data_IF_577481893439
#
_entry.id   IF_577481893439
#
_cell.length_a   1.000
_cell.length_b   1.000
_cell.length_c   1.000
_cell.angle_alpha   90.00
_cell.angle_beta   90.00
_cell.angle_gamma   90.00
#
_symmetry.space_group_name_H-M   'P 1'
#
loop_
_entity.id
_entity.type
_entity.pdbx_description
1 polymer ?
#
# COMPACT_ATOMS: atom_id res chain seq x y z
N UNK A 1 10.31 58.86 1.05
CA UNK A 1 11.88 58.43 -0.05
C UNK A 1 12.82 57.14 0.52
N UNK A 2 12.48 56.11 0.32
CA UNK A 2 12.50 54.50 0.91
C UNK A 2 13.87 54.45 -0.18
N UNK A 3 14.69 54.77 0.68
CA UNK A 3 16.31 54.04 -0.24
C UNK A 3 16.63 52.56 0.22
N UNK A 4 16.16 52.15 -0.92
CA UNK A 4 16.52 50.07 -1.15
C UNK A 4 18.04 50.19 -1.54
N UNK A 5 18.32 49.45 -0.70
CA UNK A 5 19.78 49.35 -0.94
C UNK A 5 19.64 47.58 -0.93
N UNK A 6 19.44 47.02 -2.02
CA UNK A 6 19.77 45.34 -2.30
C UNK A 6 21.19 44.90 -2.80
N UNK A 7 22.07 44.71 -2.18
CA UNK A 7 23.21 44.01 -2.30
C UNK A 7 22.72 43.07 -2.39
N UNK A 8 23.76 42.15 -3.67
CA UNK A 8 23.70 41.18 -4.64
C UNK A 8 23.88 39.83 -3.85
N UNK A 9 22.95 39.06 -3.69
CA UNK A 9 23.00 37.41 -3.76
C UNK A 9 23.73 37.05 -1.94
N UNK A 10 23.01 36.85 -0.81
CA UNK A 10 23.15 35.35 -0.46
C UNK A 10 22.08 35.23 0.57
N UNK A 11 20.87 34.56 0.45
CA UNK A 11 19.89 33.63 1.64
C UNK A 11 19.60 34.80 2.69
N UNK A 12 18.38 35.85 2.27
CA UNK A 12 17.30 35.59 3.43
C UNK A 12 17.69 34.67 4.50
N UNK A 13 17.97 34.04 5.39
CA UNK A 13 17.82 33.35 6.69
C UNK A 13 17.15 33.98 7.76
N UNK A 14 15.94 34.22 7.29
CA UNK A 14 15.15 34.62 8.73
C UNK A 14 15.48 34.03 9.67
N UNK A 15 15.61 34.05 11.51
CA UNK A 15 16.44 33.36 12.68
C UNK A 15 15.01 32.96 13.04
N UNK A 16 15.24 31.96 13.83
CA UNK A 16 13.77 30.66 14.98
C UNK A 16 13.46 32.05 16.00
N UNK A 17 11.76 32.17 16.35
CA UNK A 17 11.58 32.73 17.12
C UNK A 17 11.22 31.40 17.85
N UNK A 18 11.47 31.47 18.93
CA UNK A 18 10.66 30.26 20.25
C UNK A 18 10.12 31.15 21.18
N UNK A 19 8.98 30.29 21.37
CA UNK A 19 8.36 30.30 22.64
C UNK A 19 7.07 31.44 23.00
N UNK A 20 5.94 31.19 22.65
CA UNK A 20 4.52 31.03 23.26
C UNK A 20 3.44 29.80 23.48
N UNK A 21 3.80 28.88 24.73
CA UNK A 21 3.22 27.88 25.59
C UNK A 21 2.06 28.60 25.71
N UNK A 22 0.72 27.93 25.69
CA UNK A 22 -0.05 27.85 26.70
C UNK A 22 -0.98 26.63 26.67
N UNK A 23 -0.41 26.43 28.05
CA UNK A 23 -1.64 25.43 28.45
C UNK A 23 -3.14 25.86 28.70
N UNK A 24 -4.31 25.15 28.65
CA UNK A 24 -5.05 25.19 29.73
C UNK A 24 -6.30 23.96 29.33
N UNK A 25 -6.80 23.33 29.94
CA UNK A 25 -6.59 22.24 31.12
C UNK A 25 -7.15 20.54 30.60
N UNK A 26 -6.71 19.71 31.55
CA UNK A 26 -7.10 18.17 31.56
C UNK A 26 -8.50 18.79 32.89
N UNK A 27 -9.40 18.10 32.72
CA UNK A 27 -10.15 17.28 33.50
C UNK A 27 -10.39 15.52 33.43
N UNK A 28 -10.04 15.40 34.44
CA UNK A 28 -9.70 13.51 34.85
C UNK A 28 -10.83 12.98 35.83
N UNK A 29 -11.58 12.44 35.20
CA UNK A 29 -12.49 11.51 36.00
C UNK A 29 -11.87 10.42 35.87
N UNK A 30 -11.04 9.59 36.84
CA UNK A 30 -10.67 7.84 37.33
C UNK A 30 -11.97 6.85 37.51
N UNK A 31 -11.51 5.67 37.17
CA UNK A 31 -11.18 4.72 36.96
C UNK A 31 -12.26 3.82 38.25
N UNK A 32 -12.57 2.38 37.83
CA UNK A 32 -11.74 1.29 37.62
C UNK A 32 -12.99 0.05 37.40
N UNK A 33 -12.34 -0.73 36.27
CA UNK A 33 -11.88 -2.04 36.73
C UNK A 33 -12.14 -3.19 36.73
N UNK A 34 -12.27 -4.45 36.39
CA UNK A 34 -12.47 -5.69 36.13
C UNK A 34 -13.89 -5.75 35.20
N UNK A 35 -14.02 -7.24 34.32
CA UNK A 35 -13.15 -8.49 34.52
C UNK A 35 -12.58 -9.17 32.62
N UNK A 36 -11.84 -10.13 32.62
CA UNK A 36 -11.97 -10.66 31.65
C UNK A 36 -12.93 -11.39 31.06
N UNK A 37 -13.08 -11.59 29.44
CA UNK A 37 -13.05 -12.99 29.09
C UNK A 37 -12.95 -12.49 27.41
N UNK A 38 -12.49 -13.38 27.05
CA UNK A 38 -12.27 -13.26 25.31
C UNK A 38 -13.07 -14.08 24.81
N UNK A 39 -14.51 -13.81 23.55
CA UNK A 39 -15.18 -14.76 23.12
C UNK A 39 -14.53 -14.62 21.47
N UNK A 40 -13.84 -15.54 21.53
CA UNK A 40 -13.84 -16.33 20.17
C UNK A 40 -15.48 -16.99 19.63
N UNK A 41 -16.15 -16.63 18.85
CA UNK A 41 -17.04 -17.77 18.20
C UNK A 41 -16.92 -18.35 16.91
N UNK A 42 -16.04 -19.21 17.45
CA UNK A 42 -15.83 -20.08 15.56
C UNK A 42 -17.56 -20.68 15.36
N UNK A 43 -17.19 -20.88 14.07
CA UNK A 43 -18.68 -21.29 14.02
C UNK A 43 -18.40 -22.95 13.12
N UNK A 44 -18.85 -23.82 14.25
CA UNK A 44 -18.78 -24.78 14.12
C UNK A 44 -19.09 -25.47 12.47
N UNK A 45 -18.55 -26.76 11.51
CA UNK A 45 -18.79 -27.96 11.00
C UNK A 45 -17.80 -28.81 11.34
N UNK A 46 -17.99 -29.77 11.91
CA UNK A 46 -18.36 -31.17 12.12
C UNK A 46 -17.05 -31.97 11.47
N UNK A 47 -16.80 -33.24 11.93
CA UNK A 47 -15.87 -34.05 11.46
C UNK A 47 -16.72 -35.30 11.59
N UNK A 48 -16.85 -35.57 10.15
CA UNK A 48 -17.54 -37.10 9.19
C UNK A 48 -16.48 -37.76 8.28
N UNK A 49 -16.30 -38.89 9.13
CA UNK A 49 -15.11 -40.20 8.38
C UNK A 49 -15.67 -40.64 7.55
N UNK A 50 -15.20 -41.48 6.63
CA UNK A 50 -14.90 -42.35 5.61
C UNK A 50 -15.31 -42.27 4.44
N UNK A 51 -15.28 -42.32 3.38
CA UNK A 51 -15.71 -42.55 2.12
C UNK A 51 -14.60 -43.12 0.96
N UNK A 52 -14.60 -44.08 -0.10
CA UNK A 52 -13.18 -44.83 -0.12
C UNK A 52 -12.05 -44.48 -0.95
N UNK A 53 -11.52 -44.97 -0.93
CA UNK A 53 -10.14 -45.43 -2.23
C UNK A 53 -10.69 -46.32 -3.18
N UNK A 54 -9.91 -46.34 -4.19
CA UNK A 54 -9.93 -46.90 -5.48
C UNK A 54 -11.09 -46.06 -6.15
N UNK A 55 -10.81 -45.09 -7.72
CA UNK A 55 -10.62 -45.43 -8.92
C UNK A 55 -9.05 -44.86 -9.48
N UNK A 56 -7.89 -45.37 -9.01
CA UNK A 56 -6.86 -44.98 -10.26
C UNK A 56 -6.96 -45.69 -11.77
N UNK A 57 -7.30 -44.60 -12.28
CA UNK A 57 -7.54 -44.70 -14.20
C UNK A 57 -7.34 -43.32 -14.58
N UNK A 58 -6.08 -43.70 -15.15
CA UNK A 58 -5.33 -42.97 -16.26
C UNK A 58 -5.80 -41.26 -17.34
N UNK A 59 -5.79 -40.30 -16.38
CA UNK A 59 -5.22 -39.46 -17.57
C UNK A 59 -4.26 -38.70 -17.68
N UNK A 60 -3.30 -39.24 -18.01
CA UNK A 60 -1.86 -38.41 -18.68
C UNK A 60 -2.52 -37.13 -19.55
N UNK A 61 -3.05 -36.33 -19.22
CA UNK A 61 -3.38 -35.12 -19.98
C UNK A 61 -1.82 -34.41 -20.29
N UNK A 62 -1.34 -34.16 -20.92
CA UNK A 62 -0.44 -33.15 -21.24
C UNK A 62 -0.73 -31.79 -21.11
N UNK A 63 0.11 -31.83 -19.73
CA UNK A 63 -0.08 -30.40 -18.80
C UNK A 63 0.99 -29.54 -20.27
N UNK A 64 0.07 -29.54 -21.04
CA UNK A 64 1.19 -28.37 -21.86
C UNK A 64 1.11 -26.96 -20.66
N UNK A 65 1.97 -26.51 -20.51
CA UNK A 65 2.20 -25.00 -19.47
C UNK A 65 1.43 -24.00 -19.97
N UNK A 66 0.40 -23.41 -19.44
CA UNK A 66 -0.34 -22.39 -19.99
C UNK A 66 -0.10 -21.24 -19.16
N UNK A 67 1.30 -20.61 -19.54
CA UNK A 67 2.34 -19.74 -19.30
C UNK A 67 0.79 -18.15 -19.02
N UNK A 68 0.56 -17.59 -18.06
CA UNK A 68 -0.11 -16.01 -18.21
C UNK A 68 0.58 -15.54 -18.96
N UNK A 69 -0.39 -14.75 -19.82
CA UNK A 69 0.42 -13.74 -20.49
C UNK A 69 0.35 -12.38 -20.03
N UNK A 70 -0.21 -12.50 -18.68
CA UNK A 70 -0.60 -11.00 -17.97
C UNK A 70 0.49 -10.24 -17.47
N UNK A 71 1.81 -11.23 -16.99
CA UNK A 71 3.39 -10.84 -16.36
C UNK A 71 3.93 -10.01 -17.55
N UNK A 72 4.01 -10.46 -18.79
CA UNK A 72 5.20 -9.64 -19.96
C UNK A 72 4.21 -8.96 -20.22
N UNK A 73 2.86 -8.59 -20.31
CA UNK A 73 2.30 -7.28 -20.58
C UNK A 73 2.20 -6.22 -19.75
N UNK A 74 2.32 -6.72 -18.38
CA UNK A 74 2.33 -5.86 -17.45
C UNK A 74 3.90 -5.08 -17.55
N UNK A 75 4.90 -5.90 -17.29
CA UNK A 75 6.16 -5.54 -17.70
C UNK A 75 6.62 -4.67 -19.25
N UNK A 76 5.62 -4.97 -20.27
CA UNK A 76 5.60 -3.59 -21.79
C UNK A 76 4.93 -2.28 -21.03
N UNK A 77 4.42 -2.25 -19.78
CA UNK A 77 3.60 -1.21 -19.87
C UNK A 77 4.18 -0.45 -18.50
N UNK A 78 5.13 -1.09 -17.43
CA UNK A 78 5.75 -0.66 -16.33
C UNK A 78 6.77 0.70 -17.05
N UNK A 79 7.67 0.81 -18.36
CA UNK A 79 8.22 2.13 -18.15
C UNK A 79 7.42 2.97 -18.97
N UNK A 80 5.85 3.19 -19.57
CA UNK A 80 5.23 4.08 -20.01
C UNK A 80 4.37 5.27 -18.35
N UNK A 81 4.59 4.21 -17.47
CA UNK A 81 4.12 4.74 -16.01
C UNK A 81 5.43 5.45 -14.94
N UNK A 82 6.66 5.88 -15.51
CA UNK A 82 7.21 6.20 -14.46
C UNK A 82 7.13 7.34 -13.95
N UNK A 83 6.47 8.31 -14.07
CA UNK A 83 5.71 9.19 -13.12
C UNK A 83 5.44 8.81 -11.85
N UNK A 84 4.11 8.01 -12.08
CA UNK A 84 3.53 7.36 -10.73
C UNK A 84 4.26 6.28 -10.78
N UNK A 85 5.56 5.75 -10.97
CA UNK A 85 6.44 4.71 -9.98
C UNK A 85 7.91 5.56 -9.29
N UNK A 86 7.90 6.83 -9.90
CA UNK A 86 8.53 7.94 -9.02
C UNK A 86 7.99 8.39 -7.97
N UNK A 87 6.44 8.38 -8.07
CA UNK A 87 5.78 8.97 -7.24
C UNK A 87 6.07 7.89 -5.75
N UNK A 88 5.68 6.71 -6.11
CA UNK A 88 5.09 5.58 -5.47
C UNK A 88 6.62 5.59 -4.36
N UNK A 89 7.75 5.56 -4.86
CA UNK A 89 9.12 5.24 -4.87
C UNK A 89 9.66 6.42 -3.60
N UNK A 90 9.17 7.70 -3.70
CA UNK A 90 8.99 8.75 -2.75
C UNK A 90 8.19 8.58 -1.70
N UNK A 91 6.97 8.09 -1.85
CA UNK A 91 5.99 7.63 -1.01
C UNK A 91 6.86 6.79 0.35
N UNK A 92 7.23 5.54 -0.62
CA UNK A 92 8.36 4.68 0.00
C UNK A 92 9.09 4.89 1.04
N UNK A 93 10.02 5.50 0.80
CA UNK A 93 11.34 6.33 1.31
C UNK A 93 10.56 7.39 2.46
N UNK A 94 9.39 8.38 2.43
CA UNK A 94 9.09 8.51 3.45
C UNK A 94 8.14 7.23 4.87
N UNK A 95 8.30 6.49 4.22
CA UNK A 95 7.01 5.34 4.97
C UNK A 95 7.85 4.86 5.92
N UNK A 96 9.11 4.63 5.43
CA UNK A 96 10.45 3.71 5.67
C UNK A 96 11.11 4.54 7.04
N UNK A 97 10.48 5.79 7.00
CA UNK A 97 11.16 6.54 8.27
C UNK A 97 9.91 6.72 9.32
N UNK A 98 8.66 5.76 9.32
CA UNK A 98 7.86 5.94 9.80
C UNK A 98 7.92 4.65 11.07
N UNK A 99 7.82 4.73 12.36
CA UNK A 99 8.07 4.36 13.42
C UNK A 99 6.43 4.03 14.02
N UNK A 100 5.93 4.62 13.69
CA UNK A 100 4.03 4.71 14.09
C UNK A 100 2.99 3.51 13.25
N UNK A 101 3.77 3.06 12.17
CA UNK A 101 2.63 2.65 11.08
C UNK A 101 1.38 3.06 11.04
N UNK A 102 1.52 4.74 11.00
CA UNK A 102 0.38 4.95 10.43
C UNK A 102 0.39 5.41 9.02
N UNK A 103 1.19 5.60 8.51
CA UNK A 103 1.93 6.07 7.29
C UNK A 103 1.73 5.10 6.11
N UNK A 104 0.88 5.02 4.82
CA UNK A 104 1.07 4.09 4.11
C UNK A 104 0.73 4.95 2.87
N UNK A 105 1.24 4.24 1.76
CA UNK A 105 1.51 4.52 0.28
C UNK A 105 0.29 4.37 -0.64
N UNK A 106 -0.63 3.63 0.08
CA UNK A 106 -2.47 3.00 -0.98
C UNK A 106 -2.47 3.86 -2.11
N UNK A 107 -2.51 5.27 -1.84
CA UNK A 107 -3.54 6.20 -3.01
C UNK A 107 -2.06 6.09 -4.21
N UNK A 108 -0.58 6.23 -4.15
CA UNK A 108 0.14 6.53 -4.96
C UNK A 108 0.30 4.57 -5.88
N UNK A 109 0.10 3.47 -4.66
CA UNK A 109 0.46 2.48 -5.55
C UNK A 109 -1.28 2.46 -6.23
N UNK A 110 -2.51 2.67 -5.74
CA UNK A 110 -3.49 2.47 -6.72
C UNK A 110 -3.03 3.37 -8.25
N UNK A 111 -2.70 4.89 -8.03
CA UNK A 111 -2.25 5.39 -9.27
C UNK A 111 -1.28 4.85 -10.12
N UNK A 112 0.45 4.32 -9.74
CA UNK A 112 0.84 3.14 -10.18
C UNK A 112 0.22 2.37 -10.93
N UNK A 113 -0.69 1.42 -10.18
CA UNK A 113 -1.07 0.36 -10.94
C UNK A 113 -2.38 0.87 -11.79
N UNK A 114 -2.94 1.71 -11.55
CA UNK A 114 -4.40 2.09 -12.20
C UNK A 114 -3.58 2.88 -13.79
N UNK A 115 -2.35 3.14 -13.91
CA UNK A 115 -1.44 3.56 -15.13
C UNK A 115 -1.36 2.00 -15.61
N UNK A 116 -0.56 1.22 -15.19
CA UNK A 116 0.39 -0.17 -15.74
C UNK A 116 -1.56 -0.68 -15.89
N UNK A 117 -2.69 -1.05 -15.44
CA UNK A 117 -3.96 -1.77 -15.75
C UNK A 117 -4.32 -1.03 -16.96
N UNK A 118 -4.38 0.02 -16.98
CA UNK A 118 -4.88 1.25 -18.72
C UNK A 118 -4.30 0.84 -19.19
N UNK A 119 -2.78 0.50 -19.14
CA UNK A 119 -1.86 -0.40 -20.71
C UNK A 119 -2.42 -1.41 -20.77
N UNK A 120 -2.62 -2.36 -19.84
CA UNK A 120 -2.48 -4.07 -20.05
C UNK A 120 -3.64 -4.55 -20.46
N UNK A 121 -4.83 -3.78 -19.56
CA UNK A 121 -6.39 -4.41 -19.91
C UNK A 121 -6.79 -3.92 -21.55
N UNK A 122 -5.99 -3.99 -22.68
CA UNK A 122 -6.73 -3.92 -24.04
C UNK A 122 -5.90 -4.78 -24.54
N UNK A 123 -4.82 -5.26 -24.20
CA UNK A 123 -3.62 -6.37 -24.26
C UNK A 123 -4.06 -8.03 -24.16
N UNK A 124 -4.34 -8.12 -22.77
CA UNK A 124 -4.79 -9.24 -21.95
C UNK A 124 -5.83 -10.44 -22.62
N UNK A 125 -6.88 -9.15 -22.63
CA UNK A 125 -8.10 -9.60 -23.12
C UNK A 125 -7.87 -9.93 -24.77
N UNK A 126 -7.12 -9.56 -25.51
CA UNK A 126 -6.38 -9.98 -27.12
C UNK A 126 -6.06 -11.50 -26.94
N UNK A 127 -5.13 -11.55 -25.92
CA UNK A 127 -4.49 -12.87 -25.67
C UNK A 127 -4.94 -14.31 -25.05
N UNK A 128 -5.90 -13.91 -24.53
CA UNK A 128 -6.98 -14.89 -23.48
C UNK A 128 -7.72 -15.19 -24.88
N UNK A 129 -8.02 -16.62 -25.06
CA UNK A 129 -8.90 -17.05 -26.23
C UNK A 129 -10.36 -17.62 -25.14
#
# INVERSE_FOLDING_TARGET
MVKWWCATGLVCRAAEAEEQHQEAPQEEVAEEKAEETPSEEEAPVEEEEDAPAEEEEEEEEEEEEVHDPKPELESSCKPKCVKQLLALQACEKRVEEDEGGEKHCTGQYFDYWGCVDKCAAPKVFRKLK
#
